data_IF_842367590198
#
_entry.id   IF_842367590198
#
_cell.length_a   1.000
_cell.length_b   1.000
_cell.length_c   1.000
_cell.angle_alpha   90.00
_cell.angle_beta   90.00
_cell.angle_gamma   90.00
#
_symmetry.space_group_name_H-M   'P 1'
#
loop_
_entity.id
_entity.type
_entity.pdbx_description
1 polymer ?
#
# COMPACT_ATOMS: atom_id res chain seq x y z
N UNK A 1 1.04 10.78 -10.48
CA UNK A 1 1.11 12.00 -10.91
C UNK A 1 -0.35 12.57 -10.73
N UNK A 2 -1.39 11.63 -10.82
CA UNK A 2 -2.90 12.73 -11.21
C UNK A 2 -2.92 13.50 -9.71
N UNK A 3 -2.49 13.58 -8.59
CA UNK A 3 -2.63 14.14 -6.99
C UNK A 3 -2.48 15.49 -7.49
N UNK A 4 -0.83 15.85 -8.19
CA UNK A 4 -0.54 17.14 -8.19
C UNK A 4 -0.97 17.80 -9.50
N UNK A 5 -1.76 16.70 -10.40
CA UNK A 5 -1.94 17.33 -11.78
C UNK A 5 -3.82 18.42 -11.01
N UNK A 6 -4.38 17.36 -10.31
CA UNK A 6 -5.94 17.61 -9.54
C UNK A 6 -5.57 18.64 -8.79
N UNK A 7 -4.73 19.10 -7.76
CA UNK A 7 -4.44 19.66 -6.82
C UNK A 7 -3.24 20.77 -7.12
N UNK A 8 -2.81 20.76 -8.06
CA UNK A 8 -1.68 21.97 -8.02
C UNK A 8 -1.88 22.08 -9.93
N UNK A 9 -2.20 21.40 -10.67
CA UNK A 9 -2.22 22.07 -11.70
C UNK A 9 -0.85 21.49 -12.64
N UNK A 10 0.30 20.55 -11.75
CA UNK A 10 1.26 20.20 -12.49
C UNK A 10 1.27 18.98 -13.49
N UNK A 11 1.48 19.05 -14.25
CA UNK A 11 1.54 17.98 -15.26
C UNK A 11 2.97 17.54 -15.52
N UNK A 12 2.86 16.13 -14.51
CA UNK A 12 4.62 15.27 -14.97
C UNK A 12 4.01 13.91 -15.53
N UNK A 13 5.25 13.55 -15.95
CA UNK A 13 5.11 12.63 -17.18
C UNK A 13 5.28 11.07 -15.85
N UNK A 14 4.33 10.37 -16.14
CA UNK A 14 4.74 9.17 -15.73
C UNK A 14 5.70 8.12 -16.25
N UNK A 15 6.36 7.30 -15.69
CA UNK A 15 7.78 6.75 -16.29
C UNK A 15 7.00 4.97 -15.57
N UNK A 16 7.92 3.76 -16.12
CA UNK A 16 8.35 2.89 -15.90
C UNK A 16 8.89 2.44 -14.82
N UNK A 17 8.59 1.08 -14.28
CA UNK A 17 9.72 0.53 -13.22
C UNK A 17 11.37 0.65 -13.76
N UNK A 18 11.27 -0.01 -15.13
CA UNK A 18 12.45 -0.07 -15.32
C UNK A 18 13.40 1.32 -15.79
N UNK A 19 12.74 2.42 -15.83
CA UNK A 19 13.15 3.70 -16.49
C UNK A 19 13.11 4.33 -14.57
N UNK A 20 12.53 3.93 -13.84
CA UNK A 20 13.09 4.50 -12.69
C UNK A 20 14.38 3.76 -11.61
N UNK A 21 14.71 2.76 -12.25
CA UNK A 21 15.15 1.63 -11.91
C UNK A 21 17.04 2.38 -12.34
N UNK A 22 16.76 2.72 -13.67
CA UNK A 22 17.73 2.77 -14.22
C UNK A 22 18.42 4.47 -14.32
N UNK A 23 17.37 5.17 -14.08
CA UNK A 23 17.37 6.63 -14.42
C UNK A 23 17.14 7.79 -13.81
N UNK A 24 16.60 6.77 -12.24
CA UNK A 24 16.28 7.43 -10.97
C UNK A 24 16.95 9.30 -10.52
N UNK A 25 17.90 9.07 -10.85
CA UNK A 25 18.75 10.42 -10.43
C UNK A 25 18.41 11.71 -11.14
N UNK A 26 17.93 11.32 -12.66
CA UNK A 26 18.09 12.05 -13.85
C UNK A 26 16.34 12.79 -13.40
N UNK A 27 15.41 11.53 -12.96
CA UNK A 27 13.81 11.99 -12.94
C UNK A 27 13.99 12.74 -12.08
N UNK A 28 14.78 12.35 -10.68
CA UNK A 28 14.23 12.90 -9.36
C UNK A 28 14.67 14.52 -9.48
N UNK A 29 15.86 14.60 -10.23
CA UNK A 29 16.68 16.36 -10.63
C UNK A 29 15.63 16.68 -11.37
N UNK A 30 14.71 16.23 -12.54
CA UNK A 30 14.06 16.79 -12.86
C UNK A 30 12.73 17.20 -12.44
N UNK A 31 11.72 16.37 -11.46
CA UNK A 31 10.90 16.46 -10.70
C UNK A 31 10.99 17.73 -9.85
N UNK A 32 12.54 17.37 -9.08
CA UNK A 32 12.72 18.57 -8.36
C UNK A 32 12.88 20.34 -8.92
N UNK A 33 13.32 19.92 -10.18
CA UNK A 33 13.38 21.53 -11.07
C UNK A 33 11.88 22.06 -11.09
N UNK A 34 10.62 21.03 -11.19
CA UNK A 34 9.51 21.67 -11.03
C UNK A 34 8.39 21.93 -9.78
N UNK A 35 9.22 21.43 -9.03
CA UNK A 35 8.54 21.27 -7.90
C UNK A 35 8.95 21.57 -6.20
N UNK A 36 10.57 22.02 -6.73
CA UNK A 36 11.36 22.62 -5.67
C UNK A 36 12.23 21.77 -4.75
N UNK A 37 10.70 20.82 -3.86
CA UNK A 37 10.99 19.92 -3.02
C UNK A 37 9.49 18.79 -2.81
N UNK A 38 9.65 17.54 -3.72
CA UNK A 38 9.01 16.50 -4.06
C UNK A 38 8.26 16.17 -2.46
N UNK A 39 9.27 16.15 -1.91
CA UNK A 39 8.74 15.58 -0.39
C UNK A 39 7.68 16.06 0.20
N UNK A 40 7.71 17.32 0.53
CA UNK A 40 5.79 17.79 1.40
C UNK A 40 4.74 17.84 0.34
N UNK A 41 5.03 17.40 -0.74
CA UNK A 41 4.03 17.09 -2.01
C UNK A 41 3.57 15.58 -1.25
N UNK A 42 4.72 14.80 -1.43
CA UNK A 42 4.98 13.46 -0.93
C UNK A 42 3.62 12.83 0.15
N UNK A 43 4.27 13.99 1.46
CA UNK A 43 3.74 13.71 2.37
C UNK A 43 1.95 13.79 2.75
N UNK A 44 1.56 15.22 1.93
CA UNK A 44 0.23 15.68 1.59
C UNK A 44 -0.19 13.68 0.82
N UNK A 45 0.55 13.87 -0.07
CA UNK A 45 -0.27 12.81 -1.01
C UNK A 45 -0.52 11.21 0.10
N UNK A 46 0.29 10.78 0.70
CA UNK A 46 0.49 10.41 1.53
C UNK A 46 -0.70 10.00 3.08
N UNK A 47 -1.03 11.13 2.96
CA UNK A 47 -2.14 11.86 3.89
C UNK A 47 -4.05 11.89 3.44
N UNK A 48 -3.91 12.18 2.11
CA UNK A 48 -5.28 12.61 1.60
C UNK A 48 -5.10 12.40 0.29
N UNK A 49 -4.35 12.13 -0.89
CA UNK A 49 -4.31 12.11 -2.04
C UNK A 49 -5.09 10.99 -2.92
N UNK A 50 -4.48 9.79 -2.00
CA UNK A 50 -5.38 8.43 -2.93
C UNK A 50 -6.76 8.76 -3.64
N UNK A 51 -7.77 9.91 -2.66
CA UNK A 51 -9.29 10.00 -3.13
C UNK A 51 -9.35 11.03 -3.49
N UNK A 52 -9.78 11.36 -4.74
CA UNK A 52 -10.31 13.01 -5.13
C UNK A 52 -10.72 13.92 -3.92
N UNK A 53 -11.73 13.79 -3.61
CA UNK A 53 -12.44 14.52 -2.93
C UNK A 53 -11.37 15.20 -1.62
N UNK A 54 -10.46 15.11 -1.75
CA UNK A 54 -9.45 15.93 -1.03
C UNK A 54 -9.77 17.44 -1.68
N UNK A 55 -10.09 17.31 -2.69
CA UNK A 55 -10.61 18.70 -3.07
C UNK A 55 -12.16 19.62 -3.22
N UNK A 56 -12.56 18.64 -2.13
CA UNK A 56 -13.60 19.38 -1.31
C UNK A 56 -13.50 19.58 0.02
N UNK A 57 -12.74 19.30 0.97
CA UNK A 57 -11.94 19.90 1.96
C UNK A 57 -11.26 18.85 2.42
N UNK A 58 -10.25 19.03 3.56
CA UNK A 58 -9.94 18.09 4.51
C UNK A 58 -10.08 17.95 5.44
N UNK A 59 -10.73 18.73 6.08
CA UNK A 59 -11.19 18.51 7.63
C UNK A 59 -12.12 17.62 7.76
N UNK A 60 -13.06 16.76 6.77
CA UNK A 60 -13.78 16.05 7.03
C UNK A 60 -13.32 14.25 5.74
N UNK A 61 -12.16 14.88 5.79
CA UNK A 61 -11.61 13.64 4.80
C UNK A 61 -11.50 12.39 5.15
N UNK A 62 -11.25 12.24 6.63
CA UNK A 62 -11.23 10.96 7.09
C UNK A 62 -12.23 10.33 7.60
N UNK A 63 -13.40 11.34 7.83
CA UNK A 63 -14.75 11.25 8.19
C UNK A 63 -15.17 10.31 6.81
N UNK A 64 -15.50 11.19 5.33
CA UNK A 64 -15.89 10.69 4.50
C UNK A 64 -15.46 9.72 3.97
N UNK A 65 -13.93 9.32 4.03
CA UNK A 65 -13.29 7.92 3.61
C UNK A 65 -14.26 6.95 4.79
N UNK A 66 -14.23 7.32 5.79
CA UNK A 66 -14.94 6.42 6.52
C UNK A 66 -16.69 5.45 6.25
N UNK A 67 -17.24 6.80 5.80
CA UNK A 67 -18.37 6.60 5.56
C UNK A 67 -18.20 6.07 4.17
N UNK A 68 -17.15 5.87 3.35
CA UNK A 68 -17.17 5.51 2.00
C UNK A 68 -16.98 4.18 2.21
N UNK A 69 -16.08 3.37 3.21
CA UNK A 69 -16.01 2.18 3.50
C UNK A 69 -16.99 1.62 4.41
N UNK A 70 -18.07 1.87 5.12
CA UNK A 70 -19.09 1.92 5.54
C UNK A 70 -20.00 1.39 4.52
N UNK A 71 -20.16 2.25 3.64
CA UNK A 71 -21.13 2.12 2.32
C UNK A 71 -20.74 0.46 1.34
N UNK A 72 -19.44 1.01 1.21
CA UNK A 72 -19.03 -0.82 0.51
C UNK A 72 -19.27 -1.78 1.18
N UNK A 73 -18.97 -2.01 2.55
CA UNK A 73 -19.17 -3.26 3.50
C UNK A 73 -21.12 -3.47 3.52
N UNK A 74 -21.81 -2.38 3.81
CA UNK A 74 -23.29 -2.44 4.05
C UNK A 74 -23.90 -2.59 2.61
N UNK A 75 -23.24 -1.92 2.03
CA UNK A 75 -24.88 -1.92 0.40
C UNK A 75 -23.85 -2.77 -0.89
N UNK A 76 -22.44 -2.34 -1.01
CA UNK A 76 -22.04 -2.52 -2.39
C UNK A 76 -21.77 -3.95 -2.50
N UNK A 77 -21.14 -4.52 -1.37
CA UNK A 77 -20.63 -6.35 -0.98
C UNK A 77 -21.88 -6.83 -0.78
N UNK A 78 -22.66 -6.34 -0.15
CA UNK A 78 -24.21 -7.54 -0.30
C UNK A 78 -24.81 -8.01 -1.45
N UNK A 79 -24.39 -6.50 -2.15
CA UNK A 79 -25.53 -6.66 -3.37
C UNK A 79 -24.70 -7.56 -4.52
N UNK A 80 -23.21 -7.71 -4.89
CA UNK A 80 -22.58 -8.22 -5.48
C UNK A 80 -22.46 -10.08 -4.65
N UNK A 81 -22.36 -9.92 -3.79
CA UNK A 81 -21.90 -11.36 -3.16
C UNK A 81 -23.17 -12.41 -2.07
N UNK A 82 -24.52 -11.78 -2.02
CA UNK A 82 -25.48 -12.39 -0.59
C UNK A 82 -24.55 -12.30 0.40
N UNK A 83 -24.07 -11.12 1.08
CA UNK A 83 -23.33 -11.27 2.32
C UNK A 83 -24.53 -10.86 3.41
N UNK A 84 -24.54 -11.71 4.27
CA UNK A 84 -25.52 -11.49 5.51
C UNK A 84 -25.00 -10.32 6.49
N UNK A 85 -25.88 -9.73 6.90
CA UNK A 85 -26.15 -8.55 8.04
C UNK A 85 -24.78 -8.93 9.18
N UNK A 86 -24.62 -10.17 9.88
CA UNK A 86 -23.41 -10.62 10.55
C UNK A 86 -22.31 -10.83 9.93
N UNK A 87 -22.11 -10.70 8.58
CA UNK A 87 -20.70 -10.97 8.09
C UNK A 87 -20.48 -9.97 7.66
N UNK A 88 -21.46 -8.93 7.47
CA UNK A 88 -21.38 -7.51 7.19
C UNK A 88 -20.11 -6.79 8.44
N UNK A 89 -21.00 -7.16 9.90
CA UNK A 89 -20.29 -6.70 10.83
C UNK A 89 -19.07 -7.46 11.45
N UNK A 90 -18.58 -8.50 10.95
CA UNK A 90 -17.20 -9.08 10.85
C UNK A 90 -16.32 -8.21 10.17
N UNK A 91 -16.87 -8.42 8.99
CA UNK A 91 -15.95 -7.75 8.00
C UNK A 91 -15.87 -6.40 8.63
N UNK A 92 -16.27 -5.42 9.19
CA UNK A 92 -15.83 -4.13 9.12
C UNK A 92 -14.92 -4.09 10.61
N UNK A 93 -15.12 -5.59 11.73
CA UNK A 93 -14.49 -5.43 12.74
C UNK A 93 -13.22 -6.33 12.31
N UNK A 94 -13.09 -6.90 11.71
CA UNK A 94 -11.65 -7.51 10.66
C UNK A 94 -10.92 -6.39 10.05
N UNK A 95 -11.51 -5.15 9.20
CA UNK A 95 -10.82 -4.37 8.63
C UNK A 95 -10.09 -3.33 9.92
N UNK A 96 -11.20 -3.35 11.13
CA UNK A 96 -10.69 -2.42 12.13
C UNK A 96 -9.36 -3.03 12.85
N UNK A 97 -9.26 -4.03 13.10
CA UNK A 97 -8.45 -5.18 13.48
C UNK A 97 -7.33 -5.31 12.66
N UNK A 98 -7.25 -5.16 11.35
CA UNK A 98 -5.88 -4.93 10.15
C UNK A 98 -5.41 -4.06 10.65
N UNK A 99 -6.56 -2.41 10.52
CA UNK A 99 -6.02 -1.33 10.37
C UNK A 99 -4.91 -1.02 11.82
N UNK A 100 -5.59 -1.70 12.89
CA UNK A 100 -4.40 -1.56 13.91
C UNK A 100 -3.16 -2.56 14.19
N UNK A 101 -2.87 -3.31 12.92
CA UNK A 101 -1.79 -4.02 12.84
C UNK A 101 -1.08 -4.28 11.96
N UNK A 102 -1.10 -4.09 10.54
CA UNK A 102 -0.97 -3.42 9.86
C UNK A 102 0.44 -2.86 9.67
N UNK A 103 1.61 -3.39 8.75
CA UNK A 103 1.78 -4.78 7.87
C UNK A 103 1.82 -5.67 9.25
N UNK A 104 1.17 -6.70 8.86
CA UNK A 104 2.04 -7.63 10.00
C UNK A 104 1.60 -9.07 9.44
N UNK A 105 2.47 -9.98 10.06
CA UNK A 105 2.58 -11.57 9.72
C UNK A 105 1.23 -12.03 10.02
N UNK A 106 -0.03 -12.50 9.52
CA UNK A 106 -1.05 -12.83 9.97
C UNK A 106 -1.22 -14.55 10.85
N UNK A 107 -1.36 -14.38 12.44
CA UNK A 107 -1.66 -15.22 12.72
C UNK A 107 -3.30 -15.27 12.91
N UNK A 108 -3.50 -16.56 11.23
CA UNK A 108 -5.25 -16.88 10.80
C UNK A 108 -5.63 -17.12 12.09
N UNK A 109 -5.37 -18.56 12.96
CA UNK A 109 -6.16 -18.60 14.25
C UNK A 109 -6.59 -18.26 15.45
N UNK A 110 -5.33 -17.00 15.82
CA UNK A 110 -5.72 -16.22 16.39
C UNK A 110 -6.47 -15.06 16.12
N UNK A 111 -6.71 -14.21 14.63
CA UNK A 111 -7.41 -14.03 13.94
C UNK A 111 -8.53 -14.17 14.17
N UNK A 112 -9.12 -15.24 13.56
CA UNK A 112 -10.49 -15.90 13.45
C UNK A 112 -10.94 -15.70 14.79
N UNK A 113 -10.31 -16.14 15.96
CA UNK A 113 -10.55 -16.45 17.31
C UNK A 113 -11.39 -15.45 17.55
N UNK A 114 -10.91 -13.56 17.45
CA UNK A 114 -10.56 -12.23 17.74
C UNK A 114 -11.69 -11.91 16.81
N UNK A 115 -12.06 -12.49 15.67
CA UNK A 115 -13.56 -12.45 14.97
C UNK A 115 -14.83 -12.67 14.96
N UNK A 116 -14.28 -13.87 16.41
CA UNK A 116 -15.43 -15.07 16.23
C UNK A 116 -15.83 -15.63 14.92
N UNK A 117 -15.27 -16.23 14.23
CA UNK A 117 -15.39 -16.66 13.28
C UNK A 117 -14.40 -18.14 13.05
N UNK A 118 -14.57 -18.78 12.03
CA UNK A 118 -13.56 -19.91 11.82
C UNK A 118 -12.73 -19.62 10.42
N UNK A 119 -11.50 -20.68 10.60
CA UNK A 119 -10.19 -19.82 9.98
C UNK A 119 -10.61 -19.98 8.18
N UNK A 120 -11.61 -21.37 7.94
CA UNK A 120 -11.86 -21.27 6.64
C UNK A 120 -12.84 -19.71 5.93
N UNK A 121 -13.68 -19.22 7.14
CA UNK A 121 -14.64 -18.36 7.03
C UNK A 121 -13.40 -17.07 6.88
N UNK A 122 -12.48 -16.90 7.90
CA UNK A 122 -11.74 -15.74 7.92
C UNK A 122 -10.79 -15.50 6.28
N UNK A 123 -10.50 -16.77 6.10
CA UNK A 123 -9.94 -16.64 4.80
C UNK A 123 -10.75 -16.06 3.33
N UNK A 124 -12.00 -16.19 3.55
CA UNK A 124 -12.88 -15.89 2.60
C UNK A 124 -13.48 -14.52 2.97
N UNK A 125 -13.64 -13.95 4.46
CA UNK A 125 -13.62 -12.23 4.19
C UNK A 125 -12.35 -11.60 4.24
N UNK A 126 -11.19 -12.32 3.96
CA UNK A 126 -9.80 -11.38 3.31
C UNK A 126 -9.90 -11.54 2.24
N UNK A 127 -10.13 -12.79 1.62
CA UNK A 127 -10.27 -12.25 -0.19
C UNK A 127 -11.63 -11.43 -0.54
N UNK A 128 -12.73 -11.30 0.27
CA UNK A 128 -13.41 -10.85 -0.03
C UNK A 128 -13.15 -9.00 0.43
N UNK A 129 -12.75 -8.76 1.37
CA UNK A 129 -11.59 -7.67 1.24
C UNK A 129 -10.65 -7.04 0.48
N UNK A 130 -10.24 -8.21 0.05
CA UNK A 130 -8.99 -8.00 -1.20
C UNK A 130 -9.88 -7.47 -2.96
N UNK A 131 -10.83 -8.40 -2.89
CA UNK A 131 -11.66 -8.12 -4.04
C UNK A 131 -12.05 -6.58 -4.05
N UNK A 132 -12.81 -6.08 -2.74
CA UNK A 132 -13.27 -4.55 -3.03
C UNK A 132 -12.16 -3.79 -2.61
N UNK A 133 -10.67 -3.89 -2.85
CA UNK A 133 -9.90 -2.94 -2.31
C UNK A 133 -9.57 -2.57 -1.34
N UNK A 134 -9.79 -2.92 -0.30
CA UNK A 134 -10.09 -2.31 1.31
C UNK A 134 -8.53 -2.93 1.39
N UNK A 135 -7.74 -4.43 1.62
CA UNK A 135 -6.44 -4.69 1.56
C UNK A 135 -5.83 -4.89 0.83
N UNK A 136 -4.72 -5.55 0.89
CA UNK A 136 -3.78 -5.96 -0.24
C UNK A 136 -3.66 -7.55 0.75
N UNK A 137 -3.27 -8.51 0.28
CA UNK A 137 -2.80 -10.23 0.52
C UNK A 137 -1.69 -9.74 -0.16
N UNK A 138 -0.61 -9.98 0.39
CA UNK A 138 0.92 -10.57 -0.19
C UNK A 138 1.02 -11.80 0.07
N UNK A 139 1.21 -12.73 -1.09
CA UNK A 139 1.09 -14.41 -0.74
C UNK A 139 2.88 -14.50 -1.61
N UNK A 140 3.43 -15.53 -0.74
CA UNK A 140 4.43 -16.37 -1.61
C UNK A 140 4.69 -17.15 -2.60
N UNK A 141 5.51 -16.55 -3.55
CA UNK A 141 5.81 -17.36 -5.30
C UNK A 141 5.61 -18.35 -5.14
N UNK A 142 5.93 -19.12 -3.97
CA UNK A 142 6.70 -20.62 -3.86
C UNK A 142 5.11 -21.26 -3.93
N UNK A 143 3.85 -20.87 -3.00
CA UNK A 143 2.81 -21.70 -2.77
C UNK A 143 1.66 -21.49 -3.72
N UNK A 144 1.86 -20.85 -4.68
CA UNK A 144 0.90 -20.86 -6.10
C UNK A 144 -0.61 -20.17 -5.35
N UNK A 145 -1.11 -19.31 -6.49
CA UNK A 145 -2.26 -18.28 -5.93
C UNK A 145 -3.58 -19.59 -5.51
N UNK A 146 -3.43 -19.72 -4.78
CA UNK A 146 -5.02 -20.79 -4.18
C UNK A 146 -5.45 -19.56 -3.10
N UNK A 147 -6.28 -19.12 -2.94
CA UNK A 147 -7.47 -18.54 -2.41
C UNK A 147 -7.63 -19.28 -0.56
N UNK A 148 -7.40 -19.76 -0.70
CA UNK A 148 -7.10 -20.74 0.70
C UNK A 148 -6.07 -20.94 1.09
N UNK A 149 -4.89 -20.30 1.03
CA UNK A 149 -3.63 -20.14 1.57
C UNK A 149 -3.50 -18.53 1.91
N UNK A 150 -3.10 -18.95 3.31
CA UNK A 150 -3.02 -18.07 4.53
C UNK A 150 -2.01 -16.76 3.56
N UNK A 151 -2.36 -15.60 3.33
CA UNK A 151 -1.28 -14.42 3.35
C UNK A 151 -0.06 -14.70 4.29
N UNK A 152 1.00 -14.24 3.47
CA UNK A 152 2.49 -13.83 4.44
C UNK A 152 2.33 -12.97 4.82
N UNK A 153 1.94 -11.75 4.37
CA UNK A 153 1.58 -10.28 5.17
C UNK A 153 0.17 -9.77 4.30
N UNK A 154 -0.40 -9.00 5.39
CA UNK A 154 -1.63 -7.90 5.36
C UNK A 154 -1.06 -6.78 5.19
N UNK A 155 -1.54 -5.72 4.19
CA UNK A 155 -1.65 -4.23 4.06
C UNK A 155 -2.96 -3.77 3.66
N UNK A 156 -3.21 -2.48 3.77
CA UNK A 156 -4.61 -1.95 3.55
C UNK A 156 -4.11 -1.63 2.17
N UNK A 157 -5.23 -1.09 1.74
CA UNK A 157 -5.01 -0.95 0.04
C UNK A 157 -4.11 0.38 -0.36
N UNK A 158 -4.18 1.59 0.44
CA UNK A 158 -3.53 2.13 0.07
C UNK A 158 -2.91 3.47 2.06
N UNK A 159 -2.05 4.27 2.19
CA UNK A 159 -1.99 4.80 2.78
C UNK A 159 -2.83 5.70 3.48
N UNK A 160 -3.99 6.36 2.90
CA UNK A 160 -4.65 7.20 3.09
C UNK A 160 -5.64 6.58 4.12
N UNK A 161 -6.06 5.21 3.58
CA UNK A 161 -6.86 4.16 4.59
C UNK A 161 -6.03 3.91 6.42
N UNK A 162 -4.65 3.70 5.71
CA UNK A 162 -3.66 4.14 7.30
C UNK A 162 -4.18 4.98 8.00
N UNK A 163 -4.05 5.76 7.59
CA UNK A 163 -3.98 6.88 8.66
C UNK A 163 -5.49 7.24 9.01
N UNK A 164 -6.79 7.13 8.15
CA UNK A 164 -8.22 7.24 8.69
C UNK A 164 -8.65 6.30 9.65
N UNK A 165 -8.12 5.18 9.87
CA UNK A 165 -8.37 4.01 10.51
C UNK A 165 -7.69 3.46 11.27
N UNK A 166 -6.68 4.05 11.47
CA UNK A 166 -5.71 3.61 13.01
C UNK A 166 -5.89 4.73 14.00
N UNK A 167 -6.61 4.57 15.14
CA UNK A 167 -7.21 4.96 16.40
C UNK A 167 -6.10 5.44 17.33
N UNK A 168 -5.15 4.90 17.11
CA UNK A 168 -3.54 4.62 18.15
C UNK A 168 -2.53 5.27 17.53
N UNK A 169 -2.75 5.64 15.98
CA UNK A 169 -1.61 6.41 15.31
C UNK A 169 -1.12 5.75 14.50
N UNK A 170 -0.67 5.66 13.44
CA UNK A 170 -0.07 5.23 12.35
C UNK A 170 1.53 5.01 12.64
N UNK A 171 2.00 3.77 11.90
CA UNK A 171 4.17 3.70 12.07
C UNK A 171 4.20 3.91 10.59
N UNK A 172 5.45 5.07 10.87
CA UNK A 172 6.00 5.41 9.27
C UNK A 172 5.88 4.37 8.16
N UNK A 173 6.74 3.15 9.54
CA UNK A 173 7.30 2.09 8.11
C UNK A 173 6.00 1.49 7.26
N UNK A 174 4.63 1.31 8.24
CA UNK A 174 3.42 1.14 7.44
C UNK A 174 3.24 1.59 6.35
N UNK A 175 2.98 3.04 6.47
CA UNK A 175 2.93 3.80 5.47
C UNK A 175 3.88 4.01 3.86
N UNK A 176 5.01 3.42 4.43
CA UNK A 176 5.99 3.35 2.98
C UNK A 176 5.55 1.91 2.46
N UNK A 177 5.35 1.04 2.94
CA UNK A 177 5.07 -0.54 2.40
C UNK A 177 3.84 -0.35 2.20
N UNK A 178 2.71 0.19 2.85
CA UNK A 178 1.50 0.29 2.21
C UNK A 178 1.43 1.10 0.47
N UNK A 179 1.94 2.20 0.69
CA UNK A 179 2.35 3.08 -0.66
C UNK A 179 3.11 2.72 -1.13
N UNK A 180 4.23 2.04 -1.29
CA UNK A 180 5.06 0.74 -2.11
C UNK A 180 4.31 -0.12 -3.03
N UNK A 181 3.50 -0.89 -2.44
CA UNK A 181 2.72 -1.64 -2.74
C UNK A 181 1.46 -1.65 -3.84
N UNK A 182 0.89 -0.26 -3.38
CA UNK A 182 -0.08 0.52 -3.56
C UNK A 182 0.30 0.76 -5.15
N UNK A 183 1.36 1.92 -5.19
CA UNK A 183 1.91 1.87 -6.72
C UNK A 183 2.51 1.08 -7.41
N UNK A 184 2.98 0.09 -6.97
CA UNK A 184 3.67 -0.99 -7.69
C UNK A 184 2.42 -2.22 -8.39
N UNK A 185 1.58 -2.33 -7.70
CA UNK A 185 0.86 -3.27 -7.91
C UNK A 185 -0.27 -2.27 -9.09
N UNK A 186 -1.05 -1.25 -8.59
CA UNK A 186 -1.40 -0.61 -9.81
C UNK A 186 -1.01 -0.08 -11.01
N UNK A 187 0.32 0.10 -11.07
CA UNK A 187 1.23 -0.55 -11.95
C UNK A 187 0.98 -1.44 -12.96
N UNK A 188 0.93 -2.57 -12.50
CA UNK A 188 0.33 -3.86 -12.97
C UNK A 188 1.79 -4.46 -13.04
N UNK A 189 2.52 -4.12 -11.76
CA UNK A 189 2.98 -5.33 -11.74
C UNK A 189 2.94 -6.54 -10.40
N UNK A 190 3.62 -7.53 -10.77
CA UNK A 190 3.47 -8.88 -9.83
C UNK A 190 4.28 -8.62 -8.51
N UNK A 191 3.65 -8.68 -7.55
CA UNK A 191 4.16 -8.23 -6.56
C UNK A 191 4.31 -9.82 -5.25
N UNK A 192 5.52 -10.43 -4.90
CA UNK A 192 4.48 -11.75 -4.06
C UNK A 192 6.05 -11.06 -2.73
N UNK A 193 5.80 -11.69 -1.32
CA UNK A 193 6.54 -12.19 -0.26
C UNK A 193 7.58 -12.68 -0.18
N UNK A 194 8.86 -12.14 -0.46
CA UNK A 194 10.18 -13.03 -0.40
C UNK A 194 10.34 -13.35 1.01
N UNK A 195 11.37 -14.38 1.15
CA UNK A 195 11.64 -14.79 2.36
C UNK A 195 12.97 -14.24 3.38
N UNK A 196 13.32 -12.86 2.91
CA UNK A 196 14.04 -11.93 3.10
C UNK A 196 13.93 -10.54 2.27
N UNK A 197 13.57 -9.14 2.76
CA UNK A 197 13.19 -7.92 1.90
C UNK A 197 11.65 -7.82 2.46
N UNK A 198 11.51 -6.61 1.54
CA UNK A 198 9.69 -6.39 1.78
C UNK A 198 8.88 -7.18 0.64
N UNK A 199 9.16 -6.77 -0.63
CA UNK A 199 8.61 -7.19 -1.85
C UNK A 199 10.03 -7.69 -2.52
N UNK A 200 8.98 -9.03 -3.32
CA UNK A 200 9.93 -9.58 -4.53
C UNK A 200 8.44 -9.37 -5.78
N UNK A 201 9.75 -8.22 -7.09
CA UNK A 201 8.72 -7.61 -7.96
C UNK A 201 9.17 -8.51 -9.30
N UNK A 202 8.18 -9.57 -9.98
CA UNK A 202 8.25 -10.43 -11.10
C UNK A 202 9.45 -11.62 -11.02
N UNK A 203 9.20 -12.15 -9.59
CA UNK A 203 9.73 -12.96 -9.27
C UNK A 203 11.92 -12.37 -9.45
N UNK A 204 11.98 -11.52 -10.00
CA UNK A 204 13.44 -10.97 -10.13
C UNK A 204 13.88 -9.78 -9.36
N UNK A 205 12.98 -8.96 -8.85
CA UNK A 205 13.52 -7.76 -8.28
C UNK A 205 13.42 -7.65 -6.90
N UNK A 206 14.66 -7.86 -6.06
CA UNK A 206 14.37 -7.67 -4.22
C UNK A 206 14.03 -6.26 -4.00
N UNK A 207 12.89 -5.86 -3.45
CA UNK A 207 12.99 -4.60 -2.84
C UNK A 207 12.94 -4.30 -1.60
N UNK A 208 13.43 -3.42 -0.72
CA UNK A 208 13.31 -2.27 0.42
C UNK A 208 13.03 -1.43 0.82
N UNK A 209 12.10 -1.84 1.45
CA UNK A 209 11.15 -0.41 2.06
C UNK A 209 11.83 0.18 3.19
N UNK A 210 12.20 1.90 3.15
CA UNK A 210 12.65 2.28 4.34
C UNK A 210 12.14 3.63 4.48
N UNK A 211 13.11 4.32 5.35
CA UNK A 211 13.65 6.02 5.96
C UNK A 211 15.28 6.01 5.32
N UNK A 212 15.47 7.51 5.33
CA UNK A 212 16.39 7.87 4.46
C UNK A 212 17.90 6.90 5.35
N UNK A 213 17.93 6.61 6.51
CA UNK A 213 19.26 5.46 6.56
C UNK A 213 19.07 4.17 6.66
N UNK A 214 17.81 3.87 5.48
CA UNK A 214 17.61 2.31 5.58
C UNK A 214 19.19 1.68 4.75
N UNK A 215 19.84 0.63 5.84
CA UNK A 215 20.81 0.42 5.16
C UNK A 215 20.70 -0.85 3.85
N UNK A 216 21.55 -0.86 2.55
CA UNK A 216 21.50 -2.33 2.08
C UNK A 216 21.40 -3.57 2.15
N UNK A 217 22.08 -3.75 3.53
CA UNK A 217 22.63 -5.00 4.23
C UNK A 217 21.39 -5.83 3.67
N UNK A 218 20.07 -5.81 4.53
CA UNK A 218 19.00 -6.98 4.16
C UNK A 218 19.57 -7.26 2.67
N UNK A 219 18.87 -7.22 2.10
CA UNK A 219 19.00 -7.47 -0.01
C UNK A 219 20.36 -7.53 -0.29
N UNK A 220 21.90 -6.97 -0.01
CA UNK A 220 22.58 -6.69 -0.38
C UNK A 220 23.31 -8.35 -1.40
N UNK A 221 22.87 -9.73 -0.38
CA UNK A 221 22.73 -11.03 -0.95
C UNK A 221 22.17 -10.82 -2.19
N UNK A 222 21.00 -10.80 -3.32
CA UNK A 222 20.27 -10.46 -4.06
C UNK A 222 21.01 -9.37 -5.19
N UNK A 223 21.33 -9.78 -6.01
CA UNK A 223 22.24 -9.54 -7.36
C UNK A 223 21.13 -8.27 -7.81
N UNK A 224 20.05 -8.50 -8.05
CA UNK A 224 19.53 -7.56 -8.62
C UNK A 224 18.54 -7.44 -7.36
N UNK A 225 18.81 -5.98 -6.44
CA UNK A 225 18.08 -5.32 -5.26
C UNK A 225 18.17 -4.02 -5.23
N UNK A 226 16.75 -3.45 -4.57
CA UNK A 226 16.64 -1.91 -4.61
C UNK A 226 16.60 -1.59 -3.41
N UNK A 227 16.82 -0.65 -2.79
CA UNK A 227 16.11 0.15 -1.48
C UNK A 227 15.34 2.28 -1.85
N UNK A 228 14.02 1.53 -1.69
CA UNK A 228 13.49 2.62 -1.57
C UNK A 228 13.21 3.33 -0.50
N UNK A 229 13.85 4.50 -0.64
CA UNK A 229 13.89 5.49 0.48
C UNK A 229 12.96 6.73 1.06
N UNK A 230 12.22 6.87 2.38
CA UNK A 230 11.59 7.89 2.31
C UNK A 230 12.45 8.97 3.37
N UNK A 231 12.48 10.25 2.98
CA UNK A 231 13.05 11.21 3.41
C UNK A 231 14.44 11.41 2.25
N UNK A 232 14.32 11.00 1.14
CA UNK A 232 15.41 11.42 0.65
C UNK A 232 14.76 12.14 -1.09
N UNK A 233 15.57 12.85 -1.53
CA UNK A 233 14.48 13.87 -2.79
C UNK A 233 15.61 13.41 -3.88
N UNK A 234 16.77 12.88 -4.25
CA UNK A 234 17.85 12.39 -4.95
C UNK A 234 18.27 10.93 -4.73
N UNK A 235 18.26 9.94 -5.26
CA UNK A 235 19.24 8.65 -5.06
C UNK A 235 20.83 8.49 -5.16
N UNK A 236 21.22 7.63 -5.17
CA UNK A 236 22.17 7.30 -5.35
C UNK A 236 22.36 5.44 -5.09
N UNK A 237 23.53 5.33 -6.44
CA UNK A 237 22.94 3.58 -6.51
C UNK A 237 22.06 3.24 -6.75
N UNK A 238 21.77 2.06 -5.43
CA UNK A 238 20.71 1.53 -5.58
C UNK A 238 20.11 2.22 -4.86
N UNK A 239 20.00 2.78 -3.75
CA UNK A 239 18.92 3.86 -3.16
C UNK A 239 18.11 4.58 -3.84
N UNK A 240 16.68 4.90 -4.37
CA UNK A 240 15.95 5.14 -4.68
C UNK A 240 15.07 5.79 -4.27
N UNK A 241 14.67 7.42 -3.97
CA UNK A 241 13.82 8.08 -3.47
C UNK A 241 12.27 7.68 -3.96
N UNK A 242 12.08 7.42 -2.44
CA UNK A 242 10.27 6.67 -2.53
C UNK A 242 9.30 6.83 -3.33
N UNK A 243 9.25 8.59 -2.80
CA UNK A 243 8.27 9.24 -4.14
C UNK A 243 8.07 8.96 -5.14
N UNK A 244 9.15 8.32 -5.85
CA UNK A 244 9.00 8.35 -7.53
C UNK A 244 8.41 7.26 -7.52
N UNK A 245 8.00 5.98 -6.99
CA UNK A 245 6.80 4.79 -7.26
C UNK A 245 5.52 5.93 -7.33
N UNK A 246 5.32 6.97 -7.11
CA UNK A 246 4.19 7.97 -7.30
C UNK A 246 3.70 8.32 -8.37
N UNK A 247 4.85 8.04 -9.76
CA UNK A 247 4.97 8.59 -11.03
C UNK A 247 5.20 6.82 -11.77
N UNK A 248 4.51 5.98 -11.42
CA UNK A 248 4.58 4.80 -12.18
C UNK A 248 3.13 4.88 -13.17
N UNK A 249 2.24 5.71 -12.89
CA UNK A 249 1.13 6.10 -13.58
C UNK A 249 0.47 7.55 -13.71
#
# INVERSE_FOLDING_TARGET
SEFLKLKYGFDLPAYTFEEIQSNHIEIARSIKQLLESPLPYFQEFLSYGSYPFFNEGLEEYSYRLQQILNFIIDYDLPEAKDISVSTQNKLKKLLYVISELVPFTPNVSKLATQIETTRPILLEMLHILEEARLIRNLRSATKGISLMNKPEKILLSNANLVKSLSEKGWNSGNIRETFALDQLQNAGLTITHPSKGDFLLNEEVLLEIGGKNKALTQVAHHENHFVFSDELEIGWGKQIPLYLLGFLY
#
